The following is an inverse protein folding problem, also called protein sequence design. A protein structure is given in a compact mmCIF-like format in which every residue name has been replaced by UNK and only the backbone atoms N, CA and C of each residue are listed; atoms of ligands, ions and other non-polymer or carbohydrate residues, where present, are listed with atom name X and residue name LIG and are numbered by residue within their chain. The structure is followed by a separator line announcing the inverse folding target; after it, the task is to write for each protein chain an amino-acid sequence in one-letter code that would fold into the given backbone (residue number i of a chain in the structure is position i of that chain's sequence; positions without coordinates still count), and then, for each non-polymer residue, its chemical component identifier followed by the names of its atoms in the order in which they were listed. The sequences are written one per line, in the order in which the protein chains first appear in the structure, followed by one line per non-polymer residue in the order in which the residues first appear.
data_IF_175248609042
#
_entry.id   IF_175248609042
#
_cell.length_a   1.000
_cell.length_b   1.000
_cell.length_c   1.000
_cell.angle_alpha   90.00
_cell.angle_beta   90.00
_cell.angle_gamma   90.00
#
_symmetry.space_group_name_H-M   'P 1'
#
loop_
_entity.id
_entity.type
_entity.pdbx_description
1 polymer ?
#
# COMPACT_ATOMS: atom_id res chain seq x y z
N UNK A 1 -35.45 -9.56 -2.26
CA UNK A 1 -35.04 -10.62 -2.82
C UNK A 1 -34.01 -10.30 -3.62
N UNK A 2 -34.01 -9.36 -4.21
CA UNK A 2 -32.95 -8.73 -4.77
C UNK A 2 -31.70 -8.30 -3.75
N UNK A 3 -31.90 -7.84 -2.99
CA UNK A 3 -30.65 -7.81 -1.59
C UNK A 3 -30.19 -9.30 -0.99
N UNK A 4 -30.78 -9.96 -1.33
CA UNK A 4 -30.39 -11.54 -0.96
C UNK A 4 -29.92 -11.97 -2.30
N UNK A 5 -29.81 -11.87 -3.15
CA UNK A 5 -29.05 -11.93 -4.45
C UNK A 5 -27.51 -10.79 -4.00
N UNK A 6 -27.40 -9.91 -3.67
CA UNK A 6 -26.16 -9.03 -3.53
C UNK A 6 -25.26 -9.80 -2.84
N UNK A 7 -26.23 -10.21 -1.27
CA UNK A 7 -25.00 -10.80 -0.43
C UNK A 7 -24.61 -12.37 -1.21
N UNK A 8 -25.25 -12.62 -1.62
CA UNK A 8 -24.74 -14.35 -2.34
C UNK A 8 -23.53 -13.98 -3.17
N UNK A 9 -23.50 -12.78 -3.90
CA UNK A 9 -22.12 -12.15 -4.68
C UNK A 9 -20.76 -12.04 -4.47
N UNK A 10 -19.77 -13.01 -4.68
CA UNK A 10 -18.36 -12.83 -4.25
C UNK A 10 -18.11 -10.96 -4.37
N UNK A 11 -18.23 -10.43 -5.29
CA UNK A 11 -18.14 -8.76 -5.28
C UNK A 11 -18.71 -8.17 -3.96
N UNK A 12 -19.73 -8.56 -3.45
CA UNK A 12 -20.23 -7.90 -1.85
C UNK A 12 -19.15 -8.34 -1.23
N UNK A 13 -18.59 -9.62 -0.96
CA UNK A 13 -17.60 -9.29 0.51
C UNK A 13 -16.11 -8.89 -0.10
N UNK A 14 -16.50 -8.87 -1.03
CA UNK A 14 -14.95 -7.43 -2.03
C UNK A 14 -15.24 -6.25 -1.56
N UNK A 15 -16.18 -5.97 -1.51
CA UNK A 15 -17.01 -4.54 -1.04
C UNK A 15 -16.83 -4.38 0.51
N UNK A 16 -17.28 -5.29 1.18
CA UNK A 16 -16.83 -5.48 2.56
C UNK A 16 -15.73 -5.41 3.18
N UNK A 17 -15.14 -5.97 2.52
CA UNK A 17 -13.62 -6.06 2.73
C UNK A 17 -13.02 -4.44 2.35
N UNK A 18 -13.35 -4.17 1.41
CA UNK A 18 -12.68 -2.51 1.62
C UNK A 18 -13.02 -1.52 2.70
N UNK A 19 -14.83 -1.88 2.85
CA UNK A 19 -15.35 -1.08 4.43
C UNK A 19 -14.61 -1.63 5.33
N UNK A 20 -14.62 -2.75 5.80
CA UNK A 20 -13.83 -3.04 6.96
C UNK A 20 -12.59 -2.49 6.57
N UNK A 21 -11.62 -2.57 5.81
CA UNK A 21 -10.19 -2.04 5.98
C UNK A 21 -9.99 -0.83 6.54
N UNK A 22 -10.85 -0.03 5.39
CA UNK A 22 -11.09 1.75 6.09
C UNK A 22 -11.40 1.59 7.37
N UNK A 23 -12.76 1.22 7.82
CA UNK A 23 -12.65 1.37 9.08
C UNK A 23 -12.44 0.64 10.64
N UNK A 24 -11.71 -0.89 9.94
CA UNK A 24 -10.45 -0.75 10.90
C UNK A 24 -9.26 0.13 10.72
N UNK A 25 -8.59 0.71 9.98
CA UNK A 25 -7.62 1.90 9.39
C UNK A 25 -7.70 3.01 10.33
N UNK A 26 -9.20 3.06 10.49
CA UNK A 26 -9.68 4.84 11.04
C UNK A 26 -9.19 3.93 12.54
N UNK A 27 -10.14 3.15 13.20
CA UNK A 27 -9.94 3.10 14.21
C UNK A 27 -8.21 2.58 14.72
N UNK A 28 -7.88 2.05 14.30
CA UNK A 28 -6.21 1.68 14.41
C UNK A 28 -5.41 3.02 14.87
N UNK A 29 -5.63 4.21 13.42
CA UNK A 29 -4.89 5.54 13.81
C UNK A 29 -5.53 6.61 14.74
N UNK A 30 -6.94 6.37 15.28
CA UNK A 30 -7.34 6.65 16.19
C UNK A 30 -6.92 6.45 17.57
N UNK A 31 -7.14 5.29 17.56
CA UNK A 31 -6.12 3.85 18.56
C UNK A 31 -4.87 4.90 18.89
N UNK A 32 -4.08 4.61 17.75
CA UNK A 32 -2.41 4.30 18.02
C UNK A 32 -2.05 6.04 18.10
N UNK A 33 -3.04 7.61 18.10
CA UNK A 33 -3.14 9.01 18.36
C UNK A 33 -2.97 9.23 19.86
N UNK A 34 -4.28 8.62 20.56
CA UNK A 34 -4.59 8.62 21.82
C UNK A 34 -3.85 7.85 22.91
N UNK A 35 -3.34 6.28 22.20
CA UNK A 35 -2.65 5.26 23.12
C UNK A 35 -1.62 5.27 22.96
N UNK A 36 -0.60 5.61 21.37
CA UNK A 36 0.23 4.85 21.08
C UNK A 36 0.54 4.23 19.69
N UNK A 37 1.04 3.91 19.32
CA UNK A 37 1.14 2.92 18.24
C UNK A 37 1.62 1.93 18.24
N UNK A 38 1.53 1.38 19.93
CA UNK A 38 1.98 -0.39 20.74
C UNK A 38 1.29 -0.59 21.36
N UNK A 39 0.21 0.25 21.27
CA UNK A 39 -0.97 0.07 22.08
C UNK A 39 -1.59 -1.28 21.42
N UNK A 40 -2.54 -1.89 22.50
CA UNK A 40 -2.97 -3.64 21.97
C UNK A 40 -4.16 -3.08 21.18
N UNK A 41 -4.70 -2.01 21.37
CA UNK A 41 -6.49 -1.83 20.79
C UNK A 41 -5.23 -1.11 19.38
N UNK A 42 -4.44 -0.28 19.23
CA UNK A 42 -3.99 -0.04 17.63
C UNK A 42 -3.36 -1.30 17.06
N UNK A 43 -2.87 -1.90 17.68
CA UNK A 43 -2.24 -3.74 17.03
C UNK A 43 -3.58 -4.06 16.78
N UNK A 44 -4.40 -4.07 17.69
CA UNK A 44 -5.79 -5.03 17.23
C UNK A 44 -6.34 -4.66 15.59
N UNK A 45 -6.57 -3.27 15.77
CA UNK A 45 -7.54 -2.94 14.52
C UNK A 45 -6.87 -2.74 13.29
N UNK A 46 -5.16 -2.43 13.34
CA UNK A 46 -4.22 -2.65 12.12
C UNK A 46 -4.22 -4.33 11.91
N UNK A 47 -4.52 -4.87 12.37
CA UNK A 47 -4.57 -6.67 12.17
C UNK A 47 -5.85 -6.71 11.59
N UNK A 48 -6.58 -6.43 11.80
CA UNK A 48 -7.97 -6.30 11.50
C UNK A 48 -8.30 -5.59 10.21
N UNK A 49 -7.53 -4.20 10.00
CA UNK A 49 -7.41 -4.00 8.46
C UNK A 49 -6.60 -4.78 7.75
N UNK A 50 -5.50 -4.92 7.84
CA UNK A 50 -4.39 -5.72 7.40
C UNK A 50 -5.17 -7.10 6.89
N UNK A 51 -6.04 -7.29 7.42
CA UNK A 51 -6.66 -9.07 7.84
C UNK A 51 -8.03 -8.77 6.21
N UNK A 52 -8.32 -7.77 6.31
CA UNK A 52 -9.15 -6.91 5.51
C UNK A 52 -8.81 -6.52 3.92
N UNK A 53 -7.52 -6.64 3.74
CA UNK A 53 -6.58 -6.11 2.54
C UNK A 53 -6.24 -7.60 2.22
N UNK A 54 -5.71 -8.67 3.06
CA UNK A 54 -5.57 -9.99 2.39
C UNK A 54 -6.72 -10.23 1.62
N UNK A 55 -7.82 -10.35 2.22
CA UNK A 55 -9.14 -11.17 1.88
C UNK A 55 -9.88 -10.22 0.64
N UNK A 56 -9.42 -9.00 0.85
CA UNK A 56 -9.57 -8.30 -0.67
C UNK A 56 -8.87 -8.77 -2.41
N UNK A 57 -7.47 -8.61 -1.86
CA UNK A 57 -6.44 -9.24 -3.12
C UNK A 57 -6.80 -10.98 -3.09
N UNK A 58 -7.07 -11.64 -2.22
CA UNK A 58 -7.32 -13.19 -2.54
C UNK A 58 -8.49 -13.26 -3.27
N UNK A 59 -9.80 -12.48 -3.13
CA UNK A 59 -11.28 -12.69 -3.97
C UNK A 59 -10.60 -12.04 -5.35
N UNK A 60 -9.14 -10.92 -5.16
CA UNK A 60 -9.49 -10.41 -6.67
C UNK A 60 -8.48 -11.41 -7.24
N UNK A 61 -7.38 -12.20 -6.68
CA UNK A 61 -6.65 -12.78 -7.23
C UNK A 61 -7.47 -14.44 -7.83
N UNK A 62 -8.53 -14.84 -7.32
CA UNK A 62 -9.46 -16.35 -7.14
C UNK A 62 -10.10 -15.81 -8.05
N UNK A 63 -11.12 -14.68 -8.48
CA UNK A 63 -11.23 -14.11 -9.97
C UNK A 63 -10.84 -14.03 -10.79
N UNK A 64 -9.45 -13.54 -10.86
CA UNK A 64 -8.49 -13.80 -12.49
C UNK A 64 -8.11 -14.59 -12.72
N UNK A 65 -7.63 -15.66 -11.96
CA UNK A 65 -7.01 -16.82 -12.14
C UNK A 65 -8.44 -18.32 -12.08
N UNK A 66 -9.72 -17.60 -12.35
CA UNK A 66 -10.32 -18.61 -11.80
C UNK A 66 -11.00 -19.76 -12.62
N UNK A 67 -10.11 -19.94 -13.94
CA UNK A 67 -10.43 -20.73 -14.90
C UNK A 67 -9.26 -21.78 -14.96
N UNK A 68 -7.68 -21.41 -14.26
CA UNK A 68 -6.72 -21.35 -14.15
C UNK A 68 -6.80 -22.83 -13.26
N UNK A 69 -5.97 -24.00 -13.58
CA UNK A 69 -5.84 -24.94 -12.25
C UNK A 69 -4.36 -24.44 -11.34
N UNK A 70 -4.54 -24.93 -10.10
CA UNK A 70 -3.60 -24.90 -9.61
C UNK A 70 -2.63 -24.84 -9.81
N UNK A 71 -2.33 -25.92 -10.87
CA UNK A 71 -0.67 -26.30 -11.06
C UNK A 71 -0.08 -25.39 -12.24
N UNK A 72 -1.06 -24.27 -13.00
CA UNK A 72 -0.64 -23.11 -13.72
C UNK A 72 0.06 -22.51 -12.61
N UNK A 73 -0.53 -22.01 -11.58
CA UNK A 73 0.04 -20.88 -10.77
C UNK A 73 1.28 -21.44 -10.16
N UNK A 74 1.86 -22.45 -9.46
CA UNK A 74 2.91 -23.04 -9.84
C UNK A 74 3.91 -22.94 -10.53
N UNK A 75 2.95 -23.77 -11.40
CA UNK A 75 4.48 -23.61 -13.12
C UNK A 75 5.02 -22.28 -13.51
N UNK A 76 3.94 -21.10 -13.10
CA UNK A 76 3.97 -19.72 -13.84
C UNK A 76 4.48 -18.97 -12.28
N UNK A 77 4.86 -19.22 -11.27
CA UNK A 77 5.13 -18.27 -10.03
C UNK A 77 5.79 -17.55 -10.33
N UNK A 78 6.53 -17.17 -11.50
CA UNK A 78 7.39 -15.67 -11.88
C UNK A 78 6.69 -14.81 -12.10
N UNK A 79 5.79 -15.39 -13.21
CA UNK A 79 4.80 -14.32 -13.64
C UNK A 79 4.26 -14.31 -13.31
N UNK A 80 3.49 -14.83 -12.10
CA UNK A 80 2.88 -14.06 -10.96
C UNK A 80 3.05 -12.79 -10.27
N UNK A 81 4.27 -13.25 -9.96
CA UNK A 81 5.05 -12.04 -9.64
C UNK A 81 5.14 -10.66 -9.96
N UNK A 82 4.79 -11.03 -11.50
CA UNK A 82 4.49 -9.71 -12.18
C UNK A 82 3.24 -8.78 -11.92
N UNK A 83 2.06 -9.59 -11.03
CA UNK A 83 0.72 -9.27 -11.26
C UNK A 83 0.76 -8.20 -9.57
N UNK A 84 0.33 -7.21 -10.05
CA UNK A 84 0.26 -6.13 -9.39
C UNK A 84 -0.61 -6.45 -7.66
N UNK A 85 -2.13 -7.47 -7.65
CA UNK A 85 -2.81 -8.09 -6.87
C UNK A 85 -1.91 -8.89 -6.57
N UNK A 86 -0.87 -9.52 -7.39
CA UNK A 86 0.18 -10.75 -6.00
C UNK A 86 1.14 -10.14 -5.21
N UNK A 87 1.75 -8.72 -5.51
CA UNK A 87 2.41 -7.86 -5.24
C UNK A 87 1.90 -7.59 -3.62
N UNK A 88 0.87 -7.00 -4.17
CA UNK A 88 0.14 -6.34 -3.10
C UNK A 88 -0.44 -7.18 -1.87
N UNK A 89 -1.10 -8.62 -2.37
CA UNK A 89 -1.37 -9.32 -1.00
C UNK A 89 0.21 -10.17 -0.73
N UNK A 90 0.89 -10.32 -1.27
CA UNK A 90 2.24 -10.50 -0.75
C UNK A 90 3.05 -9.55 0.47
N UNK A 91 2.91 -8.56 -0.21
CA UNK A 91 2.88 -7.12 1.21
C UNK A 91 2.52 -7.40 2.02
N UNK A 92 1.04 -7.47 2.07
CA UNK A 92 -0.17 -7.44 3.36
C UNK A 92 -0.21 -8.52 4.29
N UNK A 93 0.69 -10.11 3.44
CA UNK A 93 0.90 -11.02 4.39
C UNK A 93 1.72 -11.22 5.14
N UNK A 94 3.06 -10.47 4.41
CA UNK A 94 4.39 -9.92 5.15
C UNK A 94 4.18 -8.66 6.81
N UNK A 95 3.54 -7.59 5.91
CA UNK A 95 2.77 -6.87 7.10
C UNK A 95 2.10 -7.62 8.03
N UNK A 96 1.16 -8.51 8.13
CA UNK A 96 0.58 -9.35 8.66
C UNK A 96 1.27 -10.37 9.88
N UNK A 97 2.37 -10.71 9.22
CA UNK A 97 3.57 -11.71 9.78
C UNK A 97 4.17 -11.03 10.97
N UNK A 98 5.14 -9.90 10.69
CA UNK A 98 5.76 -8.92 11.49
C UNK A 98 5.12 -8.31 12.12
N UNK A 99 3.99 -8.16 12.08
CA UNK A 99 3.30 -7.10 12.97
C UNK A 99 3.38 -7.41 14.52
N UNK A 100 3.39 -8.52 14.84
CA UNK A 100 3.64 -8.91 16.34
C UNK A 100 4.36 -7.58 17.27
N UNK A 101 5.50 -7.68 16.86
CA UNK A 101 6.72 -7.59 17.46
C UNK A 101 6.91 -4.96 17.57
N UNK A 102 4.71 -4.66 16.93
CA UNK A 102 4.73 -3.45 16.50
C UNK A 102 4.45 -3.58 14.69
N UNK A 103 3.59 -2.10 15.01
CA UNK A 103 2.72 -1.50 13.42
C UNK A 103 3.83 -0.19 12.77
N UNK A 104 3.82 -0.03 11.80
CA UNK A 104 3.86 0.92 11.15
C UNK A 104 2.46 1.23 10.57
N UNK A 105 1.33 1.99 11.07
CA UNK A 105 0.21 2.64 10.44
C UNK A 105 0.36 3.04 8.81
N UNK A 106 1.40 4.00 8.66
CA UNK A 106 2.31 4.00 6.89
C UNK A 106 1.54 3.10 6.34
N UNK A 107 1.90 2.11 6.99
CA UNK A 107 1.74 1.09 5.67
C UNK A 107 0.21 0.46 5.73
N UNK A 108 -0.93 0.84 5.87
CA UNK A 108 -2.62 1.42 5.81
C UNK A 108 -2.57 2.17 4.69
N UNK A 109 -2.01 3.59 4.44
CA UNK A 109 -2.69 4.49 3.86
C UNK A 109 -2.78 3.89 2.25
N UNK A 110 -1.82 3.92 1.85
CA UNK A 110 -1.80 3.06 0.34
C UNK A 110 -3.33 2.56 -0.10
N UNK A 111 -3.78 1.50 0.85
CA UNK A 111 -4.17 0.06 0.82
C UNK A 111 -5.72 0.99 0.89
N UNK A 112 -5.68 1.98 2.19
CA UNK A 112 -6.92 3.05 2.23
C UNK A 112 -7.55 3.16 1.64
N UNK A 113 -6.73 4.57 0.79
CA UNK A 113 -6.90 5.02 -0.09
C UNK A 113 -7.69 4.90 -1.66
N UNK A 114 -6.67 3.44 -2.19
CA UNK A 114 -7.18 2.81 -2.80
C UNK A 114 -8.78 1.35 -2.63
N UNK A 115 -9.03 1.09 -1.20
CA UNK A 115 -10.47 0.56 -0.99
C UNK A 115 -11.79 1.89 -0.75
N UNK A 116 -10.93 3.15 -0.73
CA UNK A 116 -12.00 4.02 -0.99
C UNK A 116 -12.59 4.40 -1.90
N UNK A 117 -11.80 4.65 -3.10
CA UNK A 117 -12.52 4.90 -4.32
C UNK A 117 -13.36 3.42 -4.47
N UNK A 118 -13.05 2.35 -4.51
CA UNK A 118 -13.29 0.49 -4.58
C UNK A 118 -14.83 0.62 -4.04
N UNK A 119 -15.11 1.48 -2.85
CA UNK A 119 -16.04 1.42 -1.88
C UNK A 119 -16.89 2.27 -2.26
N UNK A 120 -16.44 3.32 -2.60
CA UNK A 120 -17.61 4.53 -3.34
C UNK A 120 -18.31 4.28 -4.68
N UNK A 121 -17.50 3.43 -6.06
CA UNK A 121 -17.86 3.14 -7.18
C UNK A 121 -18.85 2.00 -6.49
N UNK A 122 -18.81 0.90 -6.01
CA UNK A 122 -19.39 -0.30 -5.77
C UNK A 122 -20.75 0.30 -5.52
N UNK A 123 -20.55 0.67 -4.16
CA UNK A 123 -21.71 1.31 -3.40
C UNK A 123 -22.78 2.15 -4.37
N UNK A 124 -22.23 3.08 -5.33
CA UNK A 124 -22.97 3.97 -6.36
C UNK A 124 -23.70 3.01 -7.44
N UNK A 125 -22.81 1.82 -8.37
CA UNK A 125 -23.22 1.25 -8.51
C UNK A 125 -24.30 -0.04 -8.52
N UNK A 126 -24.18 -0.79 -7.25
CA UNK A 126 -24.73 -1.89 -6.63
C UNK A 126 -25.55 -1.37 -5.24
N UNK A 127 -24.94 -0.74 -4.68
CA UNK A 127 -26.32 -0.41 -3.18
C UNK A 127 -27.38 0.92 -3.46
N UNK A 128 -26.77 1.67 -4.02
CA UNK A 128 -27.37 3.28 -4.28
C UNK A 128 -29.22 2.53 -4.88
N UNK A 129 -28.97 2.42 -5.89
CA UNK A 129 -30.30 2.09 -6.25
C UNK A 129 -31.46 1.40 -5.37
N UNK A 130 -30.85 0.22 -4.76
CA UNK A 130 -31.60 -0.51 -3.67
C UNK A 130 -31.74 0.80 -2.43
N UNK A 131 -31.56 1.59 -2.23
CA UNK A 131 -32.04 2.20 -1.05
C UNK A 131 -33.90 2.74 -1.11
N UNK A 132 -34.32 2.31 -0.24
CA UNK A 132 -36.01 2.50 -0.31
C UNK A 132 -36.71 3.91 0.11
N UNK A 133 -35.51 4.57 1.16
CA UNK A 133 -36.01 5.89 1.32
C UNK A 133 -35.33 6.98 0.41
N UNK A 134 -34.53 6.93 -0.48
CA UNK A 134 -34.54 8.01 -1.10
C UNK A 134 -34.92 7.91 -2.62
N UNK A 135 -35.50 9.30 -2.93
CA UNK A 135 -36.42 9.31 -3.62
C UNK A 135 -35.59 9.17 -5.33
N UNK A 136 -35.69 9.07 -6.41
CA UNK A 136 -34.90 8.78 -7.84
C UNK A 136 -34.71 10.11 -7.87
N UNK A 137 -35.18 11.18 -7.64
CA UNK A 137 -34.15 12.62 -7.96
C UNK A 137 -33.02 12.65 -7.15
N UNK A 138 -33.16 12.40 -5.99
CA UNK A 138 -32.12 12.20 -5.03
C UNK A 138 -30.64 11.43 -4.81
N UNK A 139 -31.04 9.90 -5.23
CA UNK A 139 -30.60 8.81 -5.98
C UNK A 139 -30.03 9.49 -7.04
N UNK A 140 -30.10 9.64 -7.98
CA UNK A 140 -29.58 10.75 -9.36
C UNK A 140 -28.38 11.73 -8.45
N UNK A 141 -29.07 13.05 -8.18
CA UNK A 141 -27.92 13.79 -7.67
C UNK A 141 -26.78 13.04 -6.67
N UNK A 142 -27.05 12.00 -6.02
CA UNK A 142 -25.60 11.15 -5.01
C UNK A 142 -25.05 10.73 -6.32
N UNK A 143 -25.30 9.82 -7.07
CA UNK A 143 -24.42 9.19 -8.29
C UNK A 143 -24.22 10.17 -8.94
N UNK A 144 -24.53 11.55 -9.49
CA UNK A 144 -23.29 12.35 -9.98
C UNK A 144 -22.58 12.70 -9.26
N UNK A 145 -22.49 12.89 -7.91
CA UNK A 145 -21.92 13.19 -7.10
C UNK A 145 -20.47 12.74 -7.28
N UNK A 146 -20.83 11.26 -6.75
CA UNK A 146 -20.43 10.67 -7.12
C UNK A 146 -19.04 9.87 -8.37
N UNK A 147 -20.13 10.07 -9.62
CA UNK A 147 -19.27 10.31 -10.70
C UNK A 147 -18.36 11.47 -11.00
N UNK A 148 -18.67 12.34 -10.27
CA UNK A 148 -17.88 13.62 -10.76
C UNK A 148 -16.72 13.58 -9.74
N UNK A 149 -16.67 13.39 -7.81
CA UNK A 149 -15.52 13.06 -7.71
C UNK A 149 -14.92 11.78 -7.86
N UNK A 150 -15.36 10.79 -8.48
CA UNK A 150 -14.28 9.06 -9.19
C UNK A 150 -13.54 9.84 -10.29
N UNK A 151 -13.98 11.09 -10.81
CA UNK A 151 -13.23 11.40 -12.26
C UNK A 151 -12.25 12.38 -11.74
N UNK A 152 -12.74 13.71 -10.79
CA UNK A 152 -11.65 14.42 -10.22
C UNK A 152 -10.90 14.08 -9.40
N UNK A 153 -10.88 13.20 -8.55
CA UNK A 153 -10.18 12.45 -7.68
C UNK A 153 -9.49 11.04 -7.75
N UNK A 154 -9.49 10.07 -8.76
CA UNK A 154 -9.08 8.47 -8.61
C UNK A 154 -8.08 9.25 -9.19
N UNK A 155 -7.64 9.36 -10.11
CA UNK A 155 -5.91 9.94 -10.84
C UNK A 155 -5.35 10.19 -9.86
N UNK A 156 -5.33 11.63 -8.81
CA UNK A 156 -5.08 12.04 -8.04
C UNK A 156 -4.55 10.86 -6.42
N UNK A 157 -5.50 10.59 -6.45
CA UNK A 157 -5.90 9.24 -5.40
C UNK A 157 -4.99 8.71 -5.67
N UNK A 158 -4.52 7.58 -6.67
CA UNK A 158 -3.42 6.56 -7.81
C UNK A 158 -1.97 7.65 -7.34
N UNK A 159 -1.75 8.27 -7.27
CA UNK A 159 -0.81 8.79 -7.70
C UNK A 159 -0.31 9.59 -5.80
N UNK A 160 -1.42 9.47 -4.88
CA UNK A 160 -1.13 10.07 -3.70
C UNK A 160 -0.88 8.64 -2.73
N UNK A 161 -1.43 7.31 -3.44
CA UNK A 161 -1.25 5.48 -2.90
C UNK A 161 0.32 5.76 -3.36
N UNK A 162 0.68 5.41 -4.73
CA UNK A 162 1.77 5.57 -4.98
C UNK A 162 2.68 6.10 -4.83
N UNK A 163 2.83 7.35 -4.12
CA UNK A 163 4.13 8.10 -2.98
C UNK A 163 4.12 7.85 -1.64
N UNK A 164 2.42 7.24 -1.37
CA UNK A 164 3.05 7.16 0.06
C UNK A 164 3.35 5.83 0.06
N UNK A 165 3.46 4.53 -0.81
CA UNK A 165 4.27 3.62 -1.03
C UNK A 165 5.48 3.60 -1.04
N UNK A 166 5.92 4.54 -2.16
CA UNK A 166 7.74 5.18 -1.77
C UNK A 166 8.08 5.56 -0.86
N UNK A 167 7.20 6.36 -0.01
CA UNK A 167 7.60 6.96 1.30
C UNK A 167 7.52 5.77 2.38
N UNK A 168 7.31 4.59 2.23
CA UNK A 168 7.51 3.14 3.43
C UNK A 168 9.08 3.15 3.01
N UNK A 169 9.76 3.44 2.34
CA UNK A 169 11.27 3.44 2.10
C UNK A 169 11.84 4.43 3.43
N UNK A 170 11.60 5.27 3.74
CA UNK A 170 11.72 6.15 4.61
C UNK A 170 11.07 5.67 6.10
N UNK A 171 10.34 4.86 6.34
CA UNK A 171 10.04 4.40 7.68
C UNK A 171 11.04 3.46 7.62
N UNK A 172 11.57 2.81 7.13
CA UNK A 172 12.26 1.87 7.54
C UNK A 172 13.68 1.83 7.17
N UNK A 173 14.05 2.75 6.09
CA UNK A 173 15.40 3.22 6.05
C UNK A 173 16.25 4.01 7.57
N UNK A 174 15.55 5.15 8.30
CA UNK A 174 15.79 5.31 9.33
C UNK A 174 16.70 4.52 10.80
N UNK A 175 15.62 3.91 11.08
CA UNK A 175 16.10 2.24 11.66
C UNK A 175 17.33 2.00 11.70
N UNK A 176 17.26 1.72 10.16
CA UNK A 176 18.73 0.49 9.45
C UNK A 176 19.60 1.76 9.42
N UNK A 177 20.01 3.03 9.41
CA UNK A 177 20.86 3.61 9.58
C UNK A 177 21.45 3.66 11.12
N UNK A 178 20.55 3.66 11.56
CA UNK A 178 20.79 3.93 13.18
C UNK A 178 21.16 2.55 13.46
N UNK A 179 20.84 1.44 12.89
CA UNK A 179 21.76 0.15 13.51
C UNK A 179 23.57 0.39 13.05
N UNK A 180 23.64 0.80 12.07
CA UNK A 180 24.37 0.59 10.81
C UNK A 180 25.90 2.13 11.98
N UNK A 181 25.06 2.88 12.25
CA UNK A 181 25.53 4.24 13.15
C UNK A 181 26.80 3.61 14.31
N UNK A 182 25.33 2.91 15.08
CA UNK A 182 26.10 2.51 16.30
C UNK A 182 26.00 1.26 16.32
N UNK A 183 26.61 0.80 15.52
CA UNK A 183 27.14 -0.77 15.10
C UNK A 183 26.68 -1.77 15.81
N UNK A 184 25.39 -1.55 16.26
CA UNK A 184 24.08 -2.62 16.43
C UNK A 184 23.99 -4.24 15.59
N UNK A 185 23.93 -3.64 14.12
CA UNK A 185 24.53 -5.01 13.84
C UNK A 185 25.32 -5.73 13.91
N UNK A 186 26.61 -5.71 14.60
CA UNK A 186 27.55 -6.96 15.29
C UNK A 186 27.47 -7.47 16.56
N UNK A 187 25.88 -6.60 16.94
CA UNK A 187 25.55 -7.47 18.59
C UNK A 187 24.53 -8.45 18.36
N UNK A 188 25.08 -9.57 18.26
CA UNK A 188 23.76 -10.16 17.80
C UNK A 188 22.08 -10.63 18.49
N UNK A 189 22.00 -9.87 19.50
CA UNK A 189 20.93 -9.70 20.08
C UNK A 189 19.82 -8.49 19.66
N UNK A 190 20.95 -7.51 19.16
CA UNK A 190 20.00 -5.96 18.35
C UNK A 190 19.68 -6.71 16.84
N UNK A 191 20.47 -7.19 16.41
CA UNK A 191 20.42 -7.95 15.04
C UNK A 191 19.24 -8.89 15.08
N UNK A 192 18.67 -10.02 15.61
CA UNK A 192 17.68 -10.60 15.77
C UNK A 192 16.42 -9.85 16.09
N UNK A 193 16.48 -8.87 16.97
CA UNK A 193 15.56 -8.05 17.62
C UNK A 193 14.95 -7.28 16.39
N UNK A 194 15.85 -6.70 15.40
CA UNK A 194 15.41 -5.74 14.16
C UNK A 194 15.66 -6.63 12.50
N UNK A 195 15.64 -7.65 13.07
CA UNK A 195 15.66 -8.55 11.74
C UNK A 195 14.31 -8.34 11.01
N UNK A 196 13.23 -7.97 11.52
CA UNK A 196 12.23 -7.35 10.67
C UNK A 196 11.95 -6.42 10.16
N UNK A 197 13.28 -5.52 10.99
CA UNK A 197 13.16 -3.96 10.17
C UNK A 197 13.75 -4.51 8.36
N UNK A 198 15.10 -5.15 8.78
CA UNK A 198 15.86 -5.19 6.90
C UNK A 198 14.68 -6.35 6.22
N UNK A 199 13.98 -6.93 6.91
CA UNK A 199 13.24 -7.88 6.04
C UNK A 199 12.03 -7.36 5.34
N UNK A 200 11.31 -6.04 6.48
CA UNK A 200 10.22 -4.70 5.66
C UNK A 200 11.14 -4.05 4.81
N UNK A 201 12.59 -3.75 4.78
CA UNK A 201 12.89 -2.72 4.11
C UNK A 201 12.88 -3.26 2.80
N UNK A 202 13.61 -4.64 2.76
CA UNK A 202 14.21 -5.22 1.75
C UNK A 202 12.74 -5.37 0.76
N UNK A 203 11.69 -6.01 1.66
CA UNK A 203 10.62 -6.37 0.78
C UNK A 203 9.75 -4.66 0.08
N UNK A 204 9.79 -3.65 0.69
CA UNK A 204 9.48 -2.65 0.40
C UNK A 204 10.25 -2.21 -0.63
N UNK A 205 11.52 -2.08 -0.62
CA UNK A 205 12.55 -1.81 -2.33
C UNK A 205 12.40 -2.76 -2.93
N UNK A 206 11.90 -3.86 -3.20
CA UNK A 206 11.90 -5.20 -4.15
C UNK A 206 10.24 -5.13 -4.76
N UNK A 207 8.82 -4.76 -3.94
CA UNK A 207 7.80 -3.98 -3.94
C UNK A 207 7.54 -2.64 -4.94
N UNK A 208 8.53 -1.60 -4.33
CA UNK A 208 8.65 -0.44 -4.99
C UNK A 208 9.73 -0.58 -6.77
N UNK A 209 10.26 -1.28 -6.64
CA UNK A 209 11.00 -2.18 -8.05
C UNK A 209 10.18 -2.38 -8.95
N UNK A 210 9.40 -3.50 -9.01
CA UNK A 210 8.26 -3.75 -9.34
C UNK A 210 7.42 -3.24 -9.70
N UNK A 211 6.69 -1.86 -9.29
CA UNK A 211 5.80 -1.38 -9.21
C UNK A 211 6.58 -0.30 -10.04
N UNK A 212 7.91 0.12 -10.33
CA UNK A 212 8.45 1.15 -11.13
C UNK A 212 8.65 0.87 -12.73
N UNK A 213 9.13 -0.87 -13.11
CA UNK A 213 8.29 -1.29 -14.29
C UNK A 213 6.97 -0.85 -15.15
N UNK A 214 5.77 -1.29 -13.60
CA UNK A 214 4.44 -1.89 -14.24
C UNK A 214 3.62 -1.06 -13.83
N UNK A 215 3.93 0.39 -13.15
CA UNK A 215 2.84 1.27 -12.41
C UNK A 215 3.97 3.17 -13.42
N UNK A 216 3.26 3.04 -13.74
CA UNK A 216 2.46 5.33 -14.40
C UNK A 216 3.06 6.27 -13.08
N UNK A 217 2.51 5.80 -12.19
CA UNK A 217 2.41 6.95 -10.78
C UNK A 217 3.29 6.70 -10.75
N UNK A 218 4.42 5.19 -10.33
CA UNK A 218 5.44 5.09 -9.29
C UNK A 218 6.91 5.44 -10.29
N UNK A 219 6.12 5.41 -11.41
CA UNK A 219 7.58 5.96 -12.65
C UNK A 219 8.18 7.33 -12.28
N UNK A 220 6.81 7.60 -12.46
CA UNK A 220 6.82 9.43 -12.74
C UNK A 220 7.19 10.45 -11.58
N UNK A 221 6.37 9.50 -10.28
CA UNK A 221 7.19 10.17 -8.92
C UNK A 221 8.53 10.04 -8.67
N UNK A 222 9.49 8.15 -8.96
CA UNK A 222 11.00 8.56 -8.82
C UNK A 222 11.38 9.38 -9.74
N UNK A 223 10.95 9.79 -10.79
CA UNK A 223 11.64 10.31 -11.92
C UNK A 223 11.88 11.79 -11.63
N UNK A 224 10.04 12.26 -10.51
CA UNK A 224 10.30 13.65 -10.06
C UNK A 224 11.48 13.59 -9.27
N UNK A 225 11.40 12.74 -7.90
CA UNK A 225 12.52 13.07 -7.43
C UNK A 225 13.44 13.30 -7.02
N UNK A 226 14.27 11.99 -8.54
CA UNK A 226 15.48 12.17 -8.97
C UNK A 226 15.61 13.21 -9.35
N UNK A 227 15.28 14.39 -10.27
CA UNK A 227 15.07 15.69 -10.78
C UNK A 227 15.11 16.70 -9.40
N UNK A 228 14.48 16.52 -8.69
CA UNK A 228 14.46 17.19 -7.33
C UNK A 228 15.62 17.01 -6.63
N UNK A 229 16.28 15.63 -6.41
CA UNK A 229 17.39 15.25 -5.75
C UNK A 229 18.96 15.84 -6.51
N UNK A 230 18.91 15.80 -7.71
CA UNK A 230 19.67 16.60 -8.16
C UNK A 230 19.86 17.65 -8.40
N UNK A 231 18.68 18.19 -8.99
CA UNK A 231 18.38 20.05 -8.52
C UNK A 231 18.92 20.49 -7.13
N UNK A 232 18.78 20.00 -6.34
CA UNK A 232 19.41 20.10 -4.67
C UNK A 232 20.59 20.12 -4.54
N UNK A 233 21.35 18.74 -4.86
CA UNK A 233 22.56 18.20 -4.88
C UNK A 233 23.68 19.77 -6.02
N UNK A 234 23.38 20.05 -7.16
CA UNK A 234 24.28 20.95 -7.37
C UNK A 234 23.55 22.25 -7.40
N UNK A 235 22.38 22.49 -6.68
CA UNK A 235 22.33 24.51 -7.12
C UNK A 235 22.69 24.53 -5.00
N UNK A 236 22.85 23.43 -4.44
CA UNK A 236 23.57 23.73 -3.06
C UNK A 236 24.69 24.26 -3.16
N UNK A 237 25.47 25.71 -2.71
CA UNK A 237 26.98 25.82 -3.00
C UNK A 237 27.09 25.70 -0.84
N UNK A 238 26.05 25.14 0.07
CA UNK A 238 27.01 24.64 1.18
C UNK A 238 26.94 23.16 1.45
N UNK A 239 26.98 22.01 0.31
CA UNK A 239 26.82 20.58 0.12
C UNK A 239 28.78 20.75 0.41
N UNK A 240 29.20 19.79 0.87
CA UNK A 240 30.89 19.84 0.59
C UNK A 240 31.10 18.77 -0.23
N UNK A 241 32.21 19.20 -1.33
CA UNK A 241 32.22 18.52 -2.89
C UNK A 241 32.58 16.68 -2.62
N UNK A 242 32.91 16.46 -1.34
CA UNK A 242 32.91 14.87 -1.24
C UNK A 242 31.37 14.66 -0.80
N UNK A 243 30.49 14.99 -0.25
CA UNK A 243 29.22 14.38 -0.30
C UNK A 243 28.46 15.08 -1.52
N UNK A 244 28.89 15.80 -2.14
CA UNK A 244 27.95 15.30 -3.20
C UNK A 244 28.47 14.06 -3.93
N UNK A 245 29.64 13.83 -4.03
CA UNK A 245 30.11 13.12 -5.23
C UNK A 245 29.44 11.91 -4.65
N UNK A 246 29.70 11.47 -3.76
CA UNK A 246 28.61 9.99 -2.58
C UNK A 246 27.51 9.99 -2.68
N UNK A 247 26.96 10.92 -2.81
CA UNK A 247 25.44 11.51 -3.02
C UNK A 247 25.22 11.36 -4.54
N UNK A 248 25.67 10.99 -5.31
CA UNK A 248 26.00 10.90 -7.20
C UNK A 248 26.10 9.23 -7.44
N UNK A 249 27.04 9.55 -7.03
CA UNK A 249 27.05 7.69 -6.83
C UNK A 249 26.08 7.24 -6.37
N UNK A 250 25.81 7.32 -4.99
CA UNK A 250 24.52 6.19 -4.62
C UNK A 250 23.39 6.51 -5.25
N UNK A 251 23.14 7.84 -5.48
CA UNK A 251 21.78 8.10 -6.33
C UNK A 251 22.12 7.26 -8.29
N UNK A 252 22.91 7.13 -8.54
CA UNK A 252 23.55 6.39 -10.42
C UNK A 252 22.98 5.12 -9.79
N UNK A 253 23.65 4.37 -8.71
CA UNK A 253 23.29 3.00 -8.24
C UNK A 253 21.91 2.36 -8.13
N UNK A 254 21.30 3.36 -7.44
CA UNK A 254 19.82 3.47 -7.25
C UNK A 254 19.32 3.17 -7.97
N UNK A 255 19.50 4.51 -9.26
CA UNK A 255 18.96 4.39 -10.38
C UNK A 255 18.62 2.97 -11.29
N UNK A 256 19.99 2.77 -11.29
CA UNK A 256 20.76 1.18 -12.28
C UNK A 256 19.96 -0.15 -11.64
N UNK A 257 19.83 -0.08 -10.66
CA UNK A 257 18.91 -1.01 -10.04
C UNK A 257 17.25 -0.79 -10.14
N UNK A 258 16.70 0.56 -9.67
CA UNK A 258 15.37 0.60 -10.81
C UNK A 258 15.37 0.21 -12.26
N UNK A 259 16.47 0.35 -13.09
CA UNK A 259 16.01 -0.30 -14.47
C UNK A 259 16.90 -1.12 -14.87
N UNK A 260 16.80 -2.30 -13.80
CA UNK A 260 17.59 -3.82 -14.27
C UNK A 260 15.97 -4.61 -14.10
#
# INVERSE_FOLDING_TARGET
QQLKKLVQNVQFYWFLSHVFGICFMILSTISSMFRGQSSPSAIRYYNYSINSTIITYLIVIRQTYKTKPISFMFSQAVSLLRDDNVQYLLLAVLFRMLSAGGMSSATLYPFAIIASFHTIVYFNNNILNHLPYLSKTKKNQISKLIVDFNKDYNERGLYIAANLQIMLITTYILPLVKMIVFFQLLRARYFFSNLKTIILFTAVIVFNKLRFDQNKYTKSLVEAYDARVNQFLHASPMIPQNVKTLATEFRSSALHYLKM
#
